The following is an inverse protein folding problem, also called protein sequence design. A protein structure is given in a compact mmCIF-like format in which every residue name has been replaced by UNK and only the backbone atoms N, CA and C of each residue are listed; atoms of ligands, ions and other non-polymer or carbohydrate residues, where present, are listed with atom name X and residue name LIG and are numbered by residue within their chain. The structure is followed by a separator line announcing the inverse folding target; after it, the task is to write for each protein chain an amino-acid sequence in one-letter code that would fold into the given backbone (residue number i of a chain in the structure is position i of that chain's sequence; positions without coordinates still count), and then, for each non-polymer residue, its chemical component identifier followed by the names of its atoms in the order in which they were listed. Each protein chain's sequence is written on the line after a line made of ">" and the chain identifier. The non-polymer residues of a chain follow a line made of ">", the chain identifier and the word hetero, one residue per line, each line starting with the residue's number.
data_IF_136110240561
#
_entry.id   IF_136110240561
#
_cell.length_a   1.000
_cell.length_b   1.000
_cell.length_c   1.000
_cell.angle_alpha   90.00
_cell.angle_beta   90.00
_cell.angle_gamma   90.00
#
_symmetry.space_group_name_H-M   'P 1'
#
loop_
_entity.id
_entity.type
_entity.pdbx_description
1 polymer ?
#
# COMPACT_ATOMS: atom_id res chain seq x y z
N UNK A 1 29.73 -44.08 14.90
CA UNK A 1 30.01 -42.72 14.87
C UNK A 1 29.08 -41.83 15.06
N UNK A 2 28.49 -40.70 15.86
CA UNK A 2 27.40 -40.40 15.72
C UNK A 2 27.70 -38.78 14.64
N UNK A 3 27.12 -38.61 13.39
CA UNK A 3 26.78 -37.43 12.31
C UNK A 3 27.01 -36.26 13.09
N UNK A 4 27.67 -35.38 12.88
CA UNK A 4 27.72 -33.88 14.13
C UNK A 4 27.02 -33.17 13.12
N UNK A 5 25.76 -32.85 13.42
CA UNK A 5 25.36 -31.76 13.24
C UNK A 5 26.00 -30.42 12.79
N UNK A 6 26.04 -29.81 11.39
CA UNK A 6 26.60 -28.83 10.65
C UNK A 6 25.33 -27.79 10.44
N UNK A 7 25.72 -26.99 11.47
CA UNK A 7 25.04 -26.07 11.75
C UNK A 7 25.61 -24.68 10.14
N UNK A 8 24.45 -24.45 9.39
CA UNK A 8 24.77 -23.59 7.98
C UNK A 8 24.36 -22.28 8.82
N UNK A 9 25.48 -21.49 7.97
CA UNK A 9 25.33 -19.71 8.37
C UNK A 9 23.99 -19.23 7.58
N UNK A 10 23.50 -18.61 8.41
CA UNK A 10 22.08 -17.60 7.95
C UNK A 10 22.12 -16.65 6.66
N UNK A 11 21.35 -16.86 5.81
CA UNK A 11 21.76 -16.08 4.65
C UNK A 11 20.23 -15.01 4.65
N UNK A 12 20.59 -14.38 5.08
CA UNK A 12 20.08 -12.25 5.42
C UNK A 12 19.57 -12.20 3.80
N UNK A 13 18.65 -11.81 3.24
CA UNK A 13 18.33 -11.10 2.35
C UNK A 13 18.02 -9.79 2.82
N UNK A 14 18.42 -8.86 1.69
CA UNK A 14 18.08 -7.31 1.99
C UNK A 14 17.68 -6.96 0.88
N UNK A 15 17.40 -5.48 1.06
CA UNK A 15 16.89 -4.53 -0.08
C UNK A 15 15.15 -5.19 -0.99
N UNK A 16 15.49 -4.88 -2.45
CA UNK A 16 14.70 -5.59 -3.23
C UNK A 16 14.20 -6.91 -3.42
N UNK A 17 14.99 -7.63 -3.01
CA UNK A 17 14.90 -8.99 -3.46
C UNK A 17 13.84 -9.41 -1.82
N UNK A 18 14.43 -8.77 -0.96
CA UNK A 18 13.75 -8.77 0.71
C UNK A 18 12.08 -8.38 0.01
N UNK A 19 12.03 -7.40 -0.33
CA UNK A 19 10.82 -6.95 -0.74
C UNK A 19 10.04 -7.66 -0.99
N UNK A 20 10.28 -8.51 -2.25
CA UNK A 20 9.61 -9.16 -2.84
C UNK A 20 9.32 -10.20 -2.11
N UNK A 21 9.99 -10.66 -1.56
CA UNK A 21 10.14 -12.31 -0.80
C UNK A 21 9.09 -11.92 0.27
N UNK A 22 8.96 -10.39 1.00
CA UNK A 22 8.05 -10.47 2.07
C UNK A 22 6.73 -10.41 1.21
N UNK A 23 6.01 -9.59 0.52
CA UNK A 23 4.86 -9.56 -0.43
C UNK A 23 4.70 -10.68 -0.78
N UNK A 24 5.55 -11.43 -1.37
CA UNK A 24 4.96 -12.94 -1.99
C UNK A 24 4.64 -13.92 -0.67
N UNK A 25 5.42 -13.66 0.46
CA UNK A 25 4.91 -14.57 1.64
C UNK A 25 3.54 -13.97 2.38
N UNK A 26 3.20 -12.54 2.06
CA UNK A 26 2.27 -11.65 2.47
C UNK A 26 1.19 -12.74 1.92
N UNK A 27 0.71 -12.70 0.43
CA UNK A 27 0.22 -13.50 -0.49
C UNK A 27 -0.34 -14.90 -0.17
N UNK A 28 1.20 -15.62 0.12
CA UNK A 28 0.78 -17.24 0.61
C UNK A 28 -0.01 -17.32 1.72
N UNK A 29 0.31 -16.92 2.95
CA UNK A 29 0.18 -16.46 3.65
C UNK A 29 -1.33 -16.09 4.37
N UNK A 30 -1.68 -15.72 3.12
CA UNK A 30 -3.56 -14.75 3.32
C UNK A 30 -4.18 -16.02 2.59
N UNK A 31 -5.37 -16.35 2.95
CA UNK A 31 -6.09 -17.48 2.45
C UNK A 31 -7.34 -16.69 1.21
N UNK A 32 -7.01 -15.57 0.96
CA UNK A 32 -7.79 -14.61 -0.02
C UNK A 32 -6.66 -14.11 -1.34
N UNK A 33 -7.49 -13.79 -2.54
CA UNK A 33 -6.40 -12.73 -3.59
C UNK A 33 -6.06 -11.60 -2.78
N UNK A 34 -4.65 -11.51 -2.07
CA UNK A 34 -4.34 -10.20 -1.91
C UNK A 34 -3.15 -10.07 -2.92
N UNK A 35 -2.95 -8.70 -2.57
CA UNK A 35 -1.18 -7.73 -3.27
C UNK A 35 -1.18 -7.69 -1.52
N UNK A 36 0.82 -7.23 -2.05
CA UNK A 36 1.29 -6.25 -0.96
C UNK A 36 2.86 -5.59 -1.76
N UNK A 37 2.72 -4.30 -0.98
CA UNK A 37 3.73 -3.48 -1.29
C UNK A 37 4.19 -2.93 -0.20
N UNK A 38 5.29 -3.62 0.18
CA UNK A 38 6.01 -2.76 1.05
C UNK A 38 6.90 -1.45 1.06
N UNK A 39 7.68 -0.67 1.83
CA UNK A 39 8.22 0.30 1.78
C UNK A 39 9.33 1.22 1.08
N UNK A 40 10.21 -0.21 1.02
CA UNK A 40 11.20 -0.56 -0.34
C UNK A 40 10.74 -0.19 -1.78
N UNK A 41 9.79 -0.93 -1.83
CA UNK A 41 8.86 -0.82 -3.22
C UNK A 41 8.38 0.23 -3.76
N UNK A 42 7.64 1.07 -2.54
CA UNK A 42 7.48 2.40 -2.38
C UNK A 42 8.14 3.43 -2.50
N UNK A 43 9.45 3.13 -2.42
CA UNK A 43 10.82 4.15 -2.19
C UNK A 43 11.50 4.10 -3.81
N UNK A 44 11.18 3.04 -4.49
CA UNK A 44 11.80 2.75 -5.61
C UNK A 44 11.24 3.93 -7.17
N UNK A 45 10.25 3.91 -7.02
CA UNK A 45 9.46 5.06 -8.00
C UNK A 45 9.35 6.31 -7.43
N UNK A 46 9.50 7.57 -8.24
CA UNK A 46 9.39 8.79 -7.51
C UNK A 46 7.80 9.22 -7.65
N UNK A 47 7.14 8.03 -6.52
CA UNK A 47 5.28 8.57 -6.40
C UNK A 47 5.29 9.89 -5.59
N UNK A 48 4.52 10.49 -6.07
CA UNK A 48 3.87 12.05 -5.70
C UNK A 48 3.07 11.49 -4.20
N UNK A 49 2.63 10.61 -4.13
CA UNK A 49 1.51 10.48 -3.50
C UNK A 49 1.06 9.15 -3.33
N UNK A 50 0.68 8.57 -2.27
CA UNK A 50 -0.09 6.85 -2.17
C UNK A 50 -0.75 6.46 -3.07
N UNK A 51 -1.39 6.79 -3.63
CA UNK A 51 -2.40 6.54 -5.09
C UNK A 51 -1.09 5.83 -6.25
N UNK A 52 -0.53 7.09 -6.44
CA UNK A 52 0.30 6.58 -7.57
C UNK A 52 1.40 5.35 -6.85
N UNK A 53 2.16 5.18 -5.80
CA UNK A 53 2.30 3.89 -5.11
C UNK A 53 1.84 2.85 -5.51
N UNK A 54 0.42 2.87 -4.73
CA UNK A 54 -0.71 1.74 -5.10
C UNK A 54 -0.28 1.35 -6.43
N UNK A 55 -0.33 1.99 -7.83
CA UNK A 55 -0.92 1.28 -9.15
C UNK A 55 0.16 0.51 -9.59
N UNK A 56 1.42 0.19 -8.89
CA UNK A 56 2.59 -0.88 -9.04
C UNK A 56 1.69 -1.70 -8.82
N UNK A 57 0.98 -2.18 -8.07
CA UNK A 57 0.50 -3.26 -7.63
C UNK A 57 -0.67 -3.89 -9.06
N UNK A 58 -0.60 -4.95 -9.29
CA UNK A 58 -1.39 -5.76 -10.57
C UNK A 58 -3.05 -5.38 -10.54
N UNK A 59 -3.64 -4.96 -11.14
CA UNK A 59 -4.97 -4.84 -10.97
C UNK A 59 -5.82 -3.56 -10.19
N UNK A 60 -4.71 -2.54 -9.94
CA UNK A 60 -4.55 -1.33 -9.31
C UNK A 60 -4.28 0.02 -10.40
N UNK A 61 -5.56 0.59 -11.08
CA UNK A 61 -5.52 1.57 -11.75
C UNK A 61 -6.22 2.94 -10.74
N UNK A 62 -5.77 4.43 -11.09
CA UNK A 62 -5.68 5.44 -11.02
C UNK A 62 -6.82 6.44 -11.22
N UNK A 63 -7.60 7.04 -10.49
CA UNK A 63 -8.42 8.22 -10.83
C UNK A 63 -7.87 8.94 -10.59
N UNK A 64 -7.19 9.73 -11.69
CA UNK A 64 -6.58 11.31 -11.96
C UNK A 64 -7.12 12.57 -11.37
N UNK A 65 -7.02 13.31 -10.80
CA UNK A 65 -7.29 14.59 -10.93
C UNK A 65 -6.08 15.89 -10.61
N UNK A 66 -6.55 16.73 -11.73
CA UNK A 66 -5.17 17.81 -11.73
C UNK A 66 -3.88 17.18 -11.41
N UNK A 67 -3.84 16.29 -12.31
CA UNK A 67 -2.46 15.72 -12.97
C UNK A 67 -2.08 15.00 -11.96
N UNK A 68 -2.42 14.25 -10.84
CA UNK A 68 -2.43 13.72 -9.90
C UNK A 68 -3.05 12.31 -9.55
N UNK A 69 -2.95 11.68 -9.13
CA UNK A 69 -3.89 10.33 -8.93
C UNK A 69 -4.10 10.63 -7.52
N UNK A 70 -5.31 10.27 -7.32
CA UNK A 70 -6.29 10.86 -6.13
C UNK A 70 -6.89 9.77 -5.72
N UNK A 71 -7.59 8.88 -6.22
CA UNK A 71 -8.35 7.77 -5.84
C UNK A 71 -8.02 6.47 -6.37
N UNK A 72 -7.41 5.27 -6.11
CA UNK A 72 -7.77 4.31 -6.42
C UNK A 72 -9.28 3.08 -6.83
N UNK A 73 -8.89 2.84 -7.95
CA UNK A 73 -9.92 1.55 -8.78
C UNK A 73 -9.51 0.69 -8.39
N UNK A 74 -9.44 -0.75 -8.11
CA UNK A 74 -9.28 -2.20 -8.01
C UNK A 74 -10.27 -3.13 -9.04
N UNK A 75 -9.38 -3.41 -9.95
CA UNK A 75 -9.86 -4.34 -10.82
C UNK A 75 -11.01 -3.75 -11.32
N UNK A 76 -11.08 -3.00 -12.08
CA UNK A 76 -11.72 -1.80 -12.81
C UNK A 76 -13.43 -1.23 -12.14
N UNK A 77 -13.49 -1.23 -10.78
CA UNK A 77 -14.57 -0.76 -9.84
C UNK A 77 -14.44 0.22 -9.41
N UNK A 78 -15.18 1.04 -9.25
CA UNK A 78 -15.72 2.61 -8.58
C UNK A 78 -14.71 2.70 -7.76
N UNK A 79 -13.95 3.77 -7.35
CA UNK A 79 -13.38 3.90 -5.80
C UNK A 79 -13.94 4.10 -4.84
N UNK A 80 -15.40 4.64 -5.29
CA UNK A 80 -16.32 4.80 -4.22
C UNK A 80 -17.02 3.32 -3.13
N UNK A 81 -15.95 2.75 -4.00
CA UNK A 81 -16.84 0.75 -3.08
C UNK A 81 -15.43 0.00 -2.98
N UNK A 82 -14.50 0.76 -3.07
CA UNK A 82 -13.22 0.54 -2.04
C UNK A 82 -13.07 1.11 -0.66
N UNK A 83 -12.94 0.22 0.39
CA UNK A 83 -12.40 0.30 1.95
C UNK A 83 -10.97 1.16 1.78
N UNK A 84 -10.85 1.74 2.50
CA UNK A 84 -9.54 2.20 2.89
C UNK A 84 -9.54 2.00 4.29
N UNK A 85 -8.29 1.74 4.97
CA UNK A 85 -7.87 1.58 6.17
C UNK A 85 -6.56 2.44 6.08
N UNK A 86 -6.28 2.77 7.45
CA UNK A 86 -4.88 3.32 7.91
C UNK A 86 -4.76 2.60 9.33
N UNK A 87 -3.98 2.51 9.46
CA UNK A 87 -3.60 1.58 10.78
C UNK A 87 -4.34 0.74 11.53
N UNK A 88 -5.11 0.22 10.61
CA UNK A 88 -6.27 -0.26 11.05
C UNK A 88 -7.87 0.09 11.37
N UNK A 89 -7.69 1.85 11.37
CA UNK A 89 -8.61 2.54 11.00
C UNK A 89 -9.60 2.90 9.80
N UNK A 90 -10.66 2.56 9.65
CA UNK A 90 -11.68 3.21 8.42
C UNK A 90 -11.08 4.72 8.51
N UNK A 91 -10.58 4.80 6.52
CA UNK A 91 -10.14 6.28 6.01
C UNK A 91 -11.18 6.49 5.20
N UNK A 92 -12.52 7.14 5.22
CA UNK A 92 -13.12 7.61 4.08
C UNK A 92 -13.86 9.10 3.96
N UNK A 93 -13.45 9.67 2.79
CA UNK A 93 -13.92 11.32 2.61
C UNK A 93 -14.76 11.58 1.74
N UNK A 94 -15.92 12.16 1.82
CA UNK A 94 -16.49 12.88 1.10
C UNK A 94 -16.22 14.31 0.89
N UNK A 95 -15.62 14.27 -0.47
CA UNK A 95 -14.62 15.88 -0.32
C UNK A 95 -15.82 16.67 -0.59
N UNK A 96 -15.73 17.88 -0.15
CA UNK A 96 -16.74 19.18 -0.44
C UNK A 96 -16.34 20.08 -1.72
N UNK A 97 -16.24 19.26 -2.74
CA UNK A 97 -16.50 20.37 -3.31
C UNK A 97 -17.98 20.65 -4.38
N UNK A 98 -17.95 21.85 -4.53
CA UNK A 98 -18.92 22.26 -5.52
C UNK A 98 -19.56 21.28 -6.80
N UNK A 99 -20.29 20.28 -6.56
CA UNK A 99 -20.76 20.11 -8.06
C UNK A 99 -20.13 18.42 -7.78
N UNK A 100 -19.56 17.93 -7.05
CA UNK A 100 -18.89 16.52 -6.98
C UNK A 100 -20.15 15.59 -6.05
N UNK A 101 -20.35 14.16 -6.37
CA UNK A 101 -21.10 13.49 -5.91
C UNK A 101 -20.22 13.14 -4.17
N UNK A 102 -20.94 13.19 -3.07
CA UNK A 102 -20.40 12.25 -1.96
C UNK A 102 -20.39 10.83 -1.94
N UNK A 103 -18.93 10.66 -2.12
CA UNK A 103 -18.34 9.47 -1.95
C UNK A 103 -17.46 8.85 -0.85
N UNK A 104 -17.52 7.62 -0.87
CA UNK A 104 -16.90 7.05 0.01
C UNK A 104 -15.60 6.89 0.08
N UNK A 105 -15.23 6.94 -1.01
CA UNK A 105 -13.60 6.76 -1.76
C UNK A 105 -12.59 7.58 -0.33
N UNK A 106 -11.48 6.87 -0.61
CA UNK A 106 -10.27 8.09 0.00
C UNK A 106 -9.57 8.65 -0.59
N UNK A 107 -9.25 9.95 -0.80
CA UNK A 107 -8.22 10.60 -1.18
C UNK A 107 -6.55 10.63 -1.13
N UNK A 108 -6.06 9.66 -1.90
CA UNK A 108 -5.09 9.47 -1.41
C UNK A 108 -3.84 10.56 -1.76
N UNK A 109 -4.44 11.74 -2.06
CA UNK A 109 -3.18 12.35 -2.41
C UNK A 109 -2.74 13.26 -0.89
N UNK A 110 -3.91 13.03 0.24
CA UNK A 110 -3.47 13.61 2.02
C UNK A 110 -2.33 13.13 2.36
N UNK A 111 -1.84 11.75 1.93
CA UNK A 111 -0.73 10.93 2.68
C UNK A 111 0.40 10.87 1.56
N UNK A 112 1.72 11.45 1.95
CA UNK A 112 3.06 11.06 1.94
C UNK A 112 3.32 9.66 1.08
N UNK A 113 4.18 9.11 0.34
CA UNK A 113 4.34 7.42 -0.25
C UNK A 113 5.45 7.15 1.13
N UNK A 114 6.06 8.39 1.35
CA UNK A 114 7.19 7.88 2.53
C UNK A 114 6.99 7.86 4.20
N UNK A 115 5.33 7.88 4.38
CA UNK A 115 5.13 7.65 5.56
C UNK A 115 4.55 6.01 5.21
N UNK A 116 4.37 5.29 4.56
CA UNK A 116 3.22 4.01 4.42
C UNK A 116 4.82 2.96 4.37
N UNK A 117 4.80 2.17 5.57
CA UNK A 117 5.95 1.06 5.90
C UNK A 117 5.23 0.06 5.25
N UNK A 118 4.10 -0.28 4.40
CA UNK A 118 3.64 -1.30 4.04
C UNK A 118 2.49 -1.11 3.10
N UNK A 119 1.64 -1.62 2.10
CA UNK A 119 0.19 -1.51 1.59
C UNK A 119 -0.25 -3.01 1.15
N UNK A 120 -1.37 -3.16 1.93
CA UNK A 120 -1.71 -4.86 1.53
C UNK A 120 -3.58 -4.15 0.69
N UNK A 121 -3.67 -5.17 -0.41
CA UNK A 121 -4.95 -4.71 -1.69
C UNK A 121 -5.69 -6.11 -0.89
N UNK A 122 -6.75 -6.39 -0.30
CA UNK A 122 -7.59 -7.39 -0.29
C UNK A 122 -8.45 -7.55 -1.40
N UNK A 123 -8.68 -8.10 -2.93
CA UNK A 123 -9.04 -8.70 -3.53
C UNK A 123 -10.58 -9.09 -3.07
N UNK A 124 -10.10 -10.05 -2.07
CA UNK A 124 -11.54 -11.03 -2.04
C UNK A 124 -11.94 -10.65 -0.93
N UNK A 125 -13.38 -11.04 -0.20
CA UNK A 125 -13.87 -10.64 1.18
C UNK A 125 -13.49 -11.67 1.78
N UNK A 126 -13.20 -11.47 3.03
CA UNK A 126 -12.97 -12.42 4.18
C UNK A 126 -13.73 -11.81 5.89
N UNK A 127 -13.67 -12.93 6.21
CA UNK A 127 -15.05 -13.05 7.36
C UNK A 127 -14.06 -11.68 8.38
N UNK A 128 -12.64 -11.34 8.38
CA UNK A 128 -12.10 -10.11 9.35
C UNK A 128 -12.19 -9.29 8.92
N UNK A 129 -12.68 -8.97 7.80
CA UNK A 129 -12.72 -7.19 6.75
C UNK A 129 -14.24 -6.84 7.04
N UNK A 130 -13.94 -5.72 7.44
CA UNK A 130 -15.50 -4.79 7.55
C UNK A 130 -16.49 -4.96 6.01
N UNK A 131 -17.84 -5.11 6.42
CA UNK A 131 -18.36 -5.30 5.11
C UNK A 131 -18.40 -3.75 4.17
N UNK A 132 -18.97 -4.11 2.91
CA UNK A 132 -18.92 -2.72 2.28
C UNK A 132 -17.95 -2.30 1.06
N UNK A 133 -17.10 -3.77 0.67
CA UNK A 133 -16.10 -3.08 -0.35
C UNK A 133 -16.60 -4.15 -1.54
N UNK A 134 -16.85 -4.22 -2.40
CA UNK A 134 -17.37 -4.71 -3.60
C UNK A 134 -15.92 -4.80 -4.61
N UNK A 135 -15.15 -4.00 -4.34
CA UNK A 135 -13.74 -3.86 -5.52
C UNK A 135 -12.65 -4.89 -4.83
N UNK A 136 -12.43 -3.63 -3.51
CA UNK A 136 -11.56 -4.75 -3.02
C UNK A 136 -11.24 -3.60 -1.74
N UNK A 137 -10.46 -4.32 -0.27
CA UNK A 137 -9.88 -3.36 0.83
C UNK A 137 -8.53 -3.36 0.69
N UNK A 138 -8.25 -1.63 1.00
CA UNK A 138 -6.75 -1.31 1.12
C UNK A 138 -6.70 -1.28 2.45
N UNK A 139 -5.65 -1.86 2.97
CA UNK A 139 -4.85 -1.68 4.07
C UNK A 139 -3.79 -1.00 3.86
N UNK A 140 -3.77 0.19 5.12
CA UNK A 140 -2.54 0.87 4.75
C UNK A 140 -1.61 0.47 6.06
N UNK A 141 -0.53 0.68 6.16
CA UNK A 141 0.62 0.68 7.42
C UNK A 141 1.79 1.80 7.21
N UNK A 142 1.11 2.49 8.16
CA UNK A 142 2.61 4.14 8.65
C UNK A 142 3.91 2.99 9.05
N UNK A 143 4.87 3.73 8.70
CA UNK A 143 6.50 3.09 9.23
C UNK A 143 6.12 3.62 10.83
N UNK A 144 6.51 2.53 11.44
CA UNK A 144 6.47 2.89 13.18
C UNK A 144 8.19 2.95 13.67
N UNK A 145 8.64 3.84 14.37
CA UNK A 145 9.67 4.55 14.68
C UNK A 145 10.72 3.36 14.96
N UNK A 146 10.25 1.94 15.47
CA UNK A 146 10.91 0.69 15.55
C UNK A 146 11.88 0.56 14.41
N UNK A 147 10.70 0.56 13.77
CA UNK A 147 10.83 -0.11 12.24
C UNK A 147 11.63 0.46 11.24
N UNK A 148 12.83 1.87 12.03
CA UNK A 148 13.08 2.50 11.14
C UNK A 148 14.91 2.65 11.58
N UNK A 149 15.59 2.70 10.49
CA UNK A 149 17.46 2.78 11.40
C UNK A 149 17.05 4.34 12.36
N UNK A 150 18.33 3.52 13.09
CA UNK A 150 18.44 5.24 14.30
C UNK A 150 19.03 6.35 13.22
N UNK A 151 18.14 7.46 13.38
CA UNK A 151 18.54 8.59 12.76
C UNK A 151 17.93 9.03 10.84
N UNK A 152 17.58 7.72 10.98
CA UNK A 152 16.74 7.87 9.16
C UNK A 152 16.02 9.26 9.23
N UNK A 153 16.47 9.86 8.01
CA UNK A 153 16.12 11.36 7.60
C UNK A 153 15.45 10.89 6.28
N UNK A 154 14.02 11.05 5.71
CA UNK A 154 13.79 10.94 4.35
C UNK A 154 13.03 12.61 3.97
N UNK A 155 13.73 12.97 2.92
CA UNK A 155 13.37 14.15 2.23
C UNK A 155 12.82 14.03 0.71
N UNK A 156 12.18 14.99 -0.07
CA UNK A 156 11.38 14.48 -1.24
C UNK A 156 11.75 16.42 -1.97
N UNK A 157 12.09 16.20 -3.04
CA UNK A 157 12.89 18.09 -3.98
C UNK A 157 11.89 17.54 -5.20
N UNK A 158 11.36 18.27 -5.53
CA UNK A 158 9.87 18.49 -6.19
C UNK A 158 9.52 19.68 -7.20
N UNK A 159 9.67 19.61 -8.35
CA UNK A 159 9.98 20.98 -9.59
C UNK A 159 8.69 20.38 -10.37
N UNK A 160 7.73 21.53 -10.53
CA UNK A 160 6.50 21.25 -11.03
C UNK A 160 6.34 22.43 -12.58
N UNK A 161 6.06 22.62 -13.27
CA UNK A 161 5.82 23.58 -14.09
C UNK A 161 4.66 22.99 -15.01
N UNK A 162 3.81 24.46 -14.77
CA UNK A 162 2.42 24.60 -15.86
C UNK A 162 2.90 24.97 -17.55
#
# INVERSE_FOLDING_TARGET
>A
AADQATDLDAVQVVGIRASLEKSLDTKRNNAGISEAITAEDIGKFPSTNVAEALSQIPGVTLDRRFGQGERVSIDGTDPSLNLSFLDGHPVAQAIWLYGEQPSRGFDYTLLAPQILGRAEILKSSEARLTEGSLGGTVLMHTRQPLDLDVNEVAASIGYSYS
#
